data_IF_864805515508
#
_entry.id   IF_864805515508
#
_cell.length_a   1.000
_cell.length_b   1.000
_cell.length_c   1.000
_cell.angle_alpha   90.00
_cell.angle_beta   90.00
_cell.angle_gamma   90.00
#
_symmetry.space_group_name_H-M   'P 1'
#
loop_
_entity.id
_entity.type
_entity.pdbx_description
1 polymer ?
#
# COMPACT_ATOMS: atom_id res chain seq x y z
N UNK A 1 16.25 15.11 13.20
CA UNK A 1 15.40 14.38 14.21
C UNK A 1 14.62 13.31 13.39
N UNK A 2 14.42 12.46 14.53
CA UNK A 2 14.21 11.23 14.51
C UNK A 2 12.90 10.69 14.10
N UNK A 3 12.22 9.78 13.21
CA UNK A 3 10.95 9.76 12.80
C UNK A 3 10.16 8.80 13.73
N UNK A 4 9.24 8.54 14.51
CA UNK A 4 8.61 7.69 15.48
C UNK A 4 7.64 7.87 14.76
N UNK A 5 6.72 6.50 15.49
CA UNK A 5 5.45 5.67 15.58
C UNK A 5 5.11 5.45 16.63
N UNK A 6 5.75 5.82 18.01
CA UNK A 6 5.75 5.50 19.34
C UNK A 6 4.10 5.70 19.71
N UNK A 7 3.57 4.57 20.19
CA UNK A 7 1.95 4.94 20.64
C UNK A 7 0.99 4.57 19.46
N UNK A 8 1.41 4.52 18.58
CA UNK A 8 0.69 4.16 17.28
C UNK A 8 0.30 2.99 16.77
N UNK A 9 -1.14 2.92 16.40
CA UNK A 9 -1.13 1.39 15.95
C UNK A 9 -1.91 1.12 14.48
N UNK A 10 -0.98 -0.06 14.10
CA UNK A 10 -1.40 0.42 12.36
C UNK A 10 -1.96 -0.76 11.97
N UNK A 11 -2.82 -0.95 10.24
CA UNK A 11 -2.91 -1.88 9.90
C UNK A 11 -2.17 -2.23 8.56
N UNK A 12 -1.83 -2.81 8.21
CA UNK A 12 -0.83 -3.33 6.55
C UNK A 12 -1.21 -4.45 6.01
N UNK A 13 -1.94 -3.79 4.82
CA UNK A 13 -2.27 -5.15 3.98
C UNK A 13 -1.28 -4.78 2.71
N UNK A 14 -1.01 -6.64 2.07
CA UNK A 14 -0.19 -6.94 1.48
C UNK A 14 1.61 -7.04 2.13
N UNK A 15 1.22 -7.21 3.62
CA UNK A 15 2.37 -6.97 4.57
C UNK A 15 3.37 -7.98 4.29
N UNK A 16 3.32 -9.35 3.59
CA UNK A 16 4.29 -10.45 3.78
C UNK A 16 5.15 -10.42 2.27
N UNK A 17 5.20 -9.44 1.42
CA UNK A 17 6.22 -9.24 0.57
C UNK A 17 6.40 -7.51 -0.01
N UNK A 18 7.84 -7.29 -0.75
CA UNK A 18 7.76 -6.23 -1.28
C UNK A 18 7.71 -4.78 -0.53
N UNK A 19 6.82 -3.59 -0.96
CA UNK A 19 6.70 -3.03 -0.17
C UNK A 19 5.83 -2.97 1.15
N UNK A 20 5.30 -3.56 1.39
CA UNK A 20 4.32 -4.03 2.77
C UNK A 20 5.41 -4.51 3.91
N UNK A 21 5.97 -5.47 3.11
CA UNK A 21 7.25 -6.18 4.03
C UNK A 21 7.98 -5.29 4.49
N UNK A 22 8.74 -4.04 3.79
CA UNK A 22 9.41 -3.09 4.49
C UNK A 22 8.89 -2.45 4.89
N UNK A 23 7.63 -1.97 4.64
CA UNK A 23 6.66 -1.13 6.08
C UNK A 23 6.37 -1.62 7.21
N UNK A 24 6.50 -3.04 7.39
CA UNK A 24 6.08 -3.45 8.70
C UNK A 24 7.24 -3.40 9.26
N UNK A 25 8.32 -4.39 8.61
CA UNK A 25 9.84 -3.84 9.20
C UNK A 25 9.64 -2.51 9.75
N UNK A 26 10.06 -1.51 8.66
CA UNK A 26 10.33 -0.35 9.35
C UNK A 26 9.23 0.73 10.51
N UNK A 27 7.93 0.01 10.49
CA UNK A 27 7.45 0.64 11.69
C UNK A 27 7.70 -0.23 12.81
N UNK A 28 7.98 -1.31 13.22
CA UNK A 28 8.39 -1.92 14.15
C UNK A 28 9.25 -1.76 14.41
N UNK A 29 10.44 -0.98 13.71
CA UNK A 29 12.14 -0.65 14.12
C UNK A 29 11.49 1.05 14.74
N UNK A 30 10.60 1.63 14.25
CA UNK A 30 10.15 3.27 14.35
C UNK A 30 9.07 3.28 16.02
N UNK A 31 9.51 1.77 16.42
CA UNK A 31 8.74 1.92 17.81
C UNK A 31 7.11 2.18 18.15
N UNK A 32 6.27 1.64 16.50
CA UNK A 32 5.07 1.19 16.65
C UNK A 32 4.58 0.86 18.07
N UNK A 33 3.13 0.94 18.78
CA UNK A 33 3.25 0.45 19.79
C UNK A 33 2.05 -0.93 19.37
N UNK A 34 1.57 -1.36 18.32
CA UNK A 34 0.65 -2.42 17.79
C UNK A 34 0.72 -2.33 16.15
N UNK A 35 0.88 -3.57 15.86
CA UNK A 35 0.71 -3.37 13.98
C UNK A 35 -0.26 -4.89 13.60
N UNK A 36 -1.42 -5.02 12.50
CA UNK A 36 -1.73 -6.07 11.98
C UNK A 36 -1.37 -6.01 10.74
N UNK A 37 -0.52 -7.34 10.34
CA UNK A 37 0.17 -7.81 9.15
C UNK A 37 -1.07 -8.21 8.31
N UNK A 38 -1.66 -8.21 7.20
CA UNK A 38 -2.85 -8.76 6.50
C UNK A 38 -2.25 -9.31 5.15
N UNK A 39 -2.26 -10.66 4.53
CA UNK A 39 -2.35 -10.86 3.48
C UNK A 39 -2.79 -12.19 3.00
N UNK A 40 -2.75 -12.48 1.69
CA UNK A 40 -3.79 -13.30 1.47
C UNK A 40 -3.55 -14.84 1.65
N UNK A 41 -2.32 -15.24 2.31
CA UNK A 41 -1.94 -16.49 2.63
C UNK A 41 -3.08 -17.04 3.96
N UNK A 42 -3.83 -17.72 4.10
CA UNK A 42 -4.67 -18.30 5.08
C UNK A 42 -3.60 -18.31 6.40
N UNK A 43 -2.45 -18.95 6.31
CA UNK A 43 -1.35 -18.96 7.53
C UNK A 43 -0.16 -17.93 7.34
N UNK A 44 0.41 -17.66 8.66
CA UNK A 44 1.73 -16.88 8.63
C UNK A 44 2.22 -17.17 7.22
N UNK A 45 2.64 -16.24 6.60
CA UNK A 45 4.28 -16.42 5.79
C UNK A 45 5.44 -16.56 6.78
N UNK A 46 5.99 -16.93 5.92
CA UNK A 46 7.62 -17.20 6.31
C UNK A 46 8.57 -16.51 6.81
N UNK A 47 8.14 -15.43 5.49
CA UNK A 47 8.82 -13.60 5.98
C UNK A 47 8.27 -12.90 6.83
N UNK A 48 7.20 -13.22 7.42
CA UNK A 48 6.73 -12.78 8.94
C UNK A 48 7.13 -13.91 9.81
N UNK A 49 7.43 -14.84 10.00
CA UNK A 49 7.52 -15.67 11.37
C UNK A 49 8.76 -14.86 12.26
N UNK A 50 9.70 -14.17 11.85
CA UNK A 50 10.74 -13.45 12.41
C UNK A 50 10.36 -12.52 13.30
N UNK A 51 9.42 -11.91 12.77
CA UNK A 51 8.65 -10.61 13.02
C UNK A 51 7.35 -10.85 13.93
N UNK A 52 7.23 -11.69 13.95
CA UNK A 52 5.94 -12.44 14.66
C UNK A 52 5.86 -13.08 16.40
N UNK A 53 7.46 -12.72 16.41
CA UNK A 53 8.05 -13.48 17.84
C UNK A 53 8.17 -11.68 18.17
N UNK A 54 7.72 -10.85 17.88
CA UNK A 54 7.42 -9.50 17.94
C UNK A 54 6.10 -9.27 18.94
N UNK A 55 6.11 -8.94 20.54
CA UNK A 55 4.24 -9.04 20.52
C UNK A 55 3.58 -8.16 19.87
N UNK A 56 3.91 -6.81 19.96
CA UNK A 56 3.27 -6.12 19.06
C UNK A 56 2.46 -6.15 17.43
N UNK A 57 2.91 -7.71 16.93
CA UNK A 57 2.69 -7.58 15.29
C UNK A 57 1.34 -9.02 15.59
N UNK A 58 0.49 -8.60 14.89
CA UNK A 58 -0.41 -9.96 14.38
C UNK A 58 -0.72 -10.24 13.52
N UNK A 59 -1.14 -11.37 13.08
CA UNK A 59 -1.20 -11.66 11.23
C UNK A 59 -2.69 -12.04 10.98
N UNK A 60 -3.43 -11.89 10.40
CA UNK A 60 -4.76 -11.75 9.45
C UNK A 60 -4.22 -12.35 8.37
N UNK A 61 -4.64 -13.65 7.92
CA UNK A 61 -4.72 -14.14 6.52
C UNK A 61 -6.02 -13.92 5.84
N UNK A 62 -5.95 -13.33 4.67
CA UNK A 62 -7.28 -13.44 3.45
C UNK A 62 -7.21 -12.51 2.58
N UNK A 63 -8.36 -12.60 1.54
CA UNK A 63 -8.58 -11.88 0.61
C UNK A 63 -8.69 -10.33 0.86
N UNK A 64 -8.30 -9.41 0.63
CA UNK A 64 -8.78 -8.03 1.14
C UNK A 64 -9.63 -7.30 -0.05
N UNK A 65 -10.08 -8.26 -1.11
CA UNK A 65 -11.18 -8.07 -1.88
C UNK A 65 -12.67 -7.94 -1.47
N UNK A 66 -12.57 -8.78 0.08
CA UNK A 66 -13.97 -8.90 0.68
C UNK A 66 -13.86 -8.51 1.87
N UNK A 67 -15.26 -8.46 2.26
CA UNK A 67 -15.36 -7.11 3.43
C UNK A 67 -15.23 -7.72 4.76
N UNK A 68 -15.40 -9.65 4.84
CA UNK A 68 -15.00 -10.22 5.62
C UNK A 68 -13.49 -10.31 6.01
N UNK A 69 -12.75 -9.97 5.42
CA UNK A 69 -11.19 -10.26 5.83
C UNK A 69 -10.64 -8.34 6.31
N UNK A 70 -11.84 -7.37 5.68
CA UNK A 70 -11.82 -6.13 6.41
C UNK A 70 -12.53 -5.86 7.38
N UNK A 71 -13.32 -6.58 8.22
CA UNK A 71 -13.79 -6.27 9.57
C UNK A 71 -13.02 -7.80 10.01
N UNK A 72 -12.18 -8.32 10.20
CA UNK A 72 -11.53 -9.68 10.67
C UNK A 72 -10.52 -9.08 11.48
N UNK A 73 -9.49 -8.12 10.19
CA UNK A 73 -8.75 -7.20 10.44
C UNK A 73 -8.33 -6.25 11.20
N UNK A 74 -9.46 -5.76 11.30
CA UNK A 74 -9.78 -4.10 11.94
C UNK A 74 -11.06 -4.75 13.46
N UNK A 75 -11.38 -5.68 13.58
CA UNK A 75 -11.56 -6.42 14.81
C UNK A 75 -10.19 -7.05 15.72
N UNK A 76 -9.61 -7.62 14.90
CA UNK A 76 -8.32 -8.07 15.52
C UNK A 76 -6.84 -7.13 15.90
N UNK A 77 -7.20 -5.63 15.25
CA UNK A 77 -6.47 -4.01 15.79
C UNK A 77 -6.93 -4.00 16.86
N UNK A 78 -8.60 -3.84 17.13
CA UNK A 78 -9.64 -3.14 18.07
C UNK A 78 -9.35 -3.98 19.72
N UNK A 79 -9.20 -5.50 19.66
CA UNK A 79 -9.53 -6.71 20.24
C UNK A 79 -7.81 -6.26 20.99
N UNK A 80 -6.45 -6.12 20.47
CA UNK A 80 -5.43 -6.42 20.94
C UNK A 80 -4.99 -5.29 21.32
N UNK A 81 -5.34 -4.07 20.55
CA UNK A 81 -5.01 -2.32 20.85
C UNK A 81 -5.98 -1.68 21.23
N UNK A 82 -7.09 -2.02 21.01
CA UNK A 82 -8.08 -0.85 21.37
C UNK A 82 -8.40 0.44 20.75
N UNK A 83 -7.34 0.49 19.45
CA UNK A 83 -7.52 1.54 18.58
C UNK A 83 -7.01 1.32 17.19
N UNK A 84 -6.96 2.03 16.08
CA UNK A 84 -6.15 2.09 14.77
C UNK A 84 -6.13 3.50 14.40
N UNK A 85 -4.60 3.54 14.60
CA UNK A 85 -4.41 5.01 14.50
C UNK A 85 -3.47 5.17 12.49
N UNK A 86 -3.27 4.15 11.90
CA UNK A 86 -2.51 3.97 10.53
C UNK A 86 -3.19 2.91 9.74
N UNK A 87 -3.88 3.35 8.52
CA UNK A 87 -4.12 2.13 7.56
C UNK A 87 -3.14 2.52 6.44
N UNK A 88 -2.30 1.36 6.15
CA UNK A 88 -1.92 1.20 4.85
C UNK A 88 -2.27 0.36 3.97
N UNK A 89 -3.45 1.09 3.06
CA UNK A 89 -3.89 0.39 1.85
C UNK A 89 -2.50 -0.07 0.55
N UNK A 90 -1.77 -1.06 0.86
CA UNK A 90 -0.80 -1.56 0.13
C UNK A 90 -1.14 -2.40 -0.91
N UNK A 91 -1.66 -3.74 -0.39
CA UNK A 91 -2.16 -5.19 -1.49
C UNK A 91 -2.46 -4.49 -2.72
N UNK A 92 -1.70 -4.88 -3.85
CA UNK A 92 -2.08 -4.87 -5.06
C UNK A 92 -1.48 -5.77 -5.89
N UNK A 93 -2.54 -6.00 -7.13
CA UNK A 93 -1.89 -7.00 -7.95
C UNK A 93 -1.57 -6.47 -9.53
N UNK A 94 -0.95 -7.05 -10.69
CA UNK A 94 -0.97 -6.32 -12.12
C UNK A 94 -1.38 -7.25 -12.58
N UNK A 95 -2.07 -7.52 -13.96
CA UNK A 95 -1.93 -8.41 -15.04
C UNK A 95 -1.79 -7.78 -16.39
N UNK A 96 -0.22 -7.87 -16.88
CA UNK A 96 0.62 -7.33 -17.44
C UNK A 96 -0.34 -7.72 -19.02
N UNK A 97 -1.21 -6.80 -19.84
CA UNK A 97 -1.90 -7.55 -20.69
C UNK A 97 -2.54 -6.09 -21.40
N UNK A 98 -2.34 -5.46 -22.64
CA UNK A 98 -3.27 -4.66 -23.39
C UNK A 98 -4.64 -5.23 -23.33
N UNK A 99 -5.68 -3.89 -22.94
CA UNK A 99 -6.73 -4.07 -22.39
C UNK A 99 -7.86 -4.71 -22.89
N UNK A 100 -7.53 -4.90 -24.61
CA UNK A 100 -8.60 -5.88 -25.18
C UNK A 100 -8.43 -7.36 -25.39
N UNK A 101 -7.47 -7.63 -24.48
CA UNK A 101 -6.92 -9.10 -23.90
C UNK A 101 -7.25 -9.52 -22.74
N UNK A 102 -7.43 -8.62 -21.55
CA UNK A 102 -7.93 -9.10 -20.41
C UNK A 102 -9.56 -9.82 -20.09
N UNK A 103 -9.18 -10.79 -19.34
CA UNK A 103 -10.76 -11.29 -19.30
C UNK A 103 -11.53 -10.12 -18.33
N UNK A 104 -12.68 -10.53 -18.44
CA UNK A 104 -13.65 -9.94 -17.14
C UNK A 104 -13.08 -10.26 -15.90
N UNK A 105 -13.00 -11.77 -15.45
CA UNK A 105 -12.23 -11.78 -14.30
C UNK A 105 -10.62 -11.61 -13.91
N UNK A 106 -9.81 -10.92 -14.93
CA UNK A 106 -8.82 -11.10 -14.62
C UNK A 106 -8.83 -9.18 -14.35
N UNK A 107 -9.61 -8.74 -15.12
CA UNK A 107 -9.91 -7.00 -14.91
C UNK A 107 -10.52 -7.29 -13.36
N UNK A 108 -11.47 -7.89 -13.01
CA UNK A 108 -12.75 -7.93 -11.69
C UNK A 108 -11.67 -8.05 -10.56
N UNK A 109 -10.54 -9.20 -10.80
CA UNK A 109 -9.61 -9.33 -9.70
C UNK A 109 -8.69 -8.44 -9.36
N UNK A 110 -8.15 -7.82 -10.34
CA UNK A 110 -7.31 -6.65 -10.54
C UNK A 110 -8.04 -5.14 -9.41
N UNK A 111 -9.45 -4.66 -10.13
CA UNK A 111 -10.21 -3.87 -9.36
C UNK A 111 -10.79 -3.91 -8.03
N UNK A 112 -11.11 -5.47 -7.95
CA UNK A 112 -11.03 -5.91 -6.39
C UNK A 112 -9.73 -5.97 -5.57
N UNK A 113 -9.09 -5.83 -6.06
CA UNK A 113 -7.82 -6.32 -5.10
C UNK A 113 -7.09 -4.67 -5.13
N UNK A 114 -6.91 -3.74 -5.65
CA UNK A 114 -6.36 -2.78 -5.62
C UNK A 114 -7.39 -1.57 -5.21
N UNK A 115 -8.85 -1.69 -5.92
CA UNK A 115 -9.81 -0.23 -5.51
C UNK A 115 -11.38 -0.85 -4.43
N UNK A 116 -11.54 -2.06 -4.82
CA UNK A 116 -12.59 -2.22 -4.08
C UNK A 116 -12.16 -2.67 -2.46
N UNK A 117 -10.60 -3.07 -2.05
CA UNK A 117 -9.95 -3.75 -1.06
C UNK A 117 -9.96 -2.14 0.33
N UNK A 118 -10.15 -1.19 -1.00
CA UNK A 118 -9.61 -0.05 -0.05
C UNK A 118 -11.61 0.65 0.64
N UNK A 119 -12.25 0.29 -0.29
CA UNK A 119 -13.75 1.15 0.15
C UNK A 119 -14.25 -0.48 1.84
N UNK A 120 -13.53 -1.42 1.28
CA UNK A 120 -13.89 -2.10 2.46
C UNK A 120 -12.82 -1.96 3.48
N UNK A 121 -11.80 -1.59 3.58
CA UNK A 121 -11.04 -1.39 4.31
C UNK A 121 -11.17 0.39 5.17
N UNK A 122 -11.67 1.14 4.45
CA UNK A 122 -12.88 2.56 4.91
C UNK A 122 -13.69 2.27 5.46
N UNK A 123 -14.78 1.66 5.20
CA UNK A 123 -16.00 0.92 5.44
C UNK A 123 -15.80 0.60 6.86
N UNK A 124 -14.77 0.03 7.57
CA UNK A 124 -14.78 -0.81 8.74
C UNK A 124 -14.09 0.26 9.65
N UNK A 125 -12.77 1.15 9.15
CA UNK A 125 -11.93 1.90 10.10
C UNK A 125 -12.07 3.48 10.26
N UNK A 126 -12.60 3.92 9.49
CA UNK A 126 -12.97 4.82 9.29
C UNK A 126 -14.02 5.41 10.36
N UNK A 127 -15.33 4.66 10.65
CA UNK A 127 -15.93 4.96 12.20
C UNK A 127 -15.22 5.17 12.91
N UNK A 128 -14.16 4.33 13.09
CA UNK A 128 -12.97 4.20 14.56
C UNK A 128 -12.31 5.23 14.19
N UNK A 129 -12.02 5.68 13.59
CA UNK A 129 -10.66 7.28 13.11
C UNK A 129 -11.74 8.12 13.36
N UNK A 130 -12.79 7.92 13.18
CA UNK A 130 -13.98 9.36 12.83
C UNK A 130 -13.97 9.86 14.69
N UNK A 131 -14.60 8.67 15.54
CA UNK A 131 -14.93 8.42 17.43
C UNK A 131 -13.11 8.84 17.39
N UNK A 132 -11.65 8.27 17.16
CA UNK A 132 -10.80 9.14 17.83
C UNK A 132 -11.03 10.23 17.26
N UNK A 133 -11.27 11.42 16.45
CA UNK A 133 -10.83 12.57 16.04
C UNK A 133 -9.66 12.42 15.31
N UNK A 134 -8.87 11.27 14.84
CA UNK A 134 -7.54 11.48 14.59
C UNK A 134 -7.21 9.55 13.62
N UNK A 135 -6.56 9.94 12.80
CA UNK A 135 -5.93 9.07 11.72
C UNK A 135 -5.27 9.11 10.69
N UNK A 136 -4.70 8.11 9.78
CA UNK A 136 -4.03 8.37 8.62
C UNK A 136 -3.96 7.19 7.54
N UNK A 137 -4.46 7.95 6.40
CA UNK A 137 -4.82 6.76 5.87
C UNK A 137 -3.68 6.65 4.75
N UNK A 138 -2.70 5.61 4.21
CA UNK A 138 -1.57 5.68 3.25
C UNK A 138 -2.06 4.62 2.14
N UNK A 139 -2.15 5.38 0.78
CA UNK A 139 -2.24 4.38 -0.03
C UNK A 139 -1.51 4.16 -1.19
N UNK A 140 -1.01 3.17 -1.50
CA UNK A 140 0.37 2.79 -2.81
C UNK A 140 -0.33 2.74 -3.89
N UNK A 141 -0.36 4.24 -4.40
CA UNK A 141 -0.12 4.39 -5.71
C UNK A 141 0.68 4.18 -6.45
N UNK A 142 0.58 4.68 -7.63
CA UNK A 142 1.38 4.36 -8.89
C UNK A 142 2.00 5.33 -9.83
N UNK A 143 2.99 5.76 -10.60
CA UNK A 143 3.06 6.28 -12.61
C UNK A 143 2.22 5.88 -12.81
N UNK A 144 1.27 4.39 -12.94
CA UNK A 144 0.23 4.20 -13.94
C UNK A 144 -0.67 4.87 -13.42
N UNK A 145 -0.78 5.47 -12.44
CA UNK A 145 -2.50 6.66 -12.05
C UNK A 145 -2.18 7.49 -12.95
N UNK A 146 -0.56 7.82 -12.87
CA UNK A 146 -1.03 9.71 -13.56
C UNK A 146 -0.47 9.48 -14.72
N UNK A 147 0.36 8.41 -15.61
CA UNK A 147 0.64 8.34 -16.89
C UNK A 147 0.19 7.16 -17.78
N UNK A 148 -0.42 7.24 -18.54
CA UNK A 148 -0.45 5.66 -19.42
C UNK A 148 0.94 5.18 -19.52
N UNK A 149 0.75 3.55 -19.75
CA UNK A 149 1.61 2.42 -19.53
C UNK A 149 1.66 1.74 -20.46
N UNK A 150 1.93 0.65 -21.37
CA UNK A 150 1.71 -0.23 -22.52
C UNK A 150 0.78 -1.20 -21.74
N UNK A 151 0.61 -1.96 -22.17
CA UNK A 151 -0.47 -3.10 -21.36
C UNK A 151 -0.71 -3.45 -19.93
N UNK A 152 -0.86 -2.60 -19.31
CA UNK A 152 -1.37 -1.90 -17.86
C UNK A 152 -2.88 -1.74 -18.20
N UNK A 153 -3.97 -2.21 -18.84
CA UNK A 153 -4.90 -2.45 -19.33
C UNK A 153 -5.87 -2.62 -17.82
N UNK A 154 -6.11 -2.76 -17.04
CA UNK A 154 -6.76 -2.55 -15.70
C UNK A 154 -5.50 -2.28 -14.82
N UNK A 155 -4.57 -2.44 -14.55
CA UNK A 155 -3.62 -2.05 -13.36
C UNK A 155 -3.94 -0.10 -13.53
N UNK A 156 -3.39 0.46 -14.74
CA UNK A 156 -3.68 1.59 -14.75
C UNK A 156 -4.99 2.80 -14.58
N UNK A 157 -6.12 1.43 -14.63
CA UNK A 157 -7.21 2.67 -14.62
C UNK A 157 -7.30 2.12 -13.02
N UNK A 158 -6.97 0.91 -12.40
CA UNK A 158 -7.35 0.71 -11.28
C UNK A 158 -6.49 2.24 -10.19
N UNK A 159 -5.20 2.27 -10.31
CA UNK A 159 -4.41 3.57 -9.76
C UNK A 159 -4.42 4.90 -9.55
N UNK A 160 -5.03 4.88 -11.01
CA UNK A 160 -6.37 6.32 -11.07
C UNK A 160 -7.11 6.44 -10.10
N UNK A 161 -7.51 5.41 -9.83
CA UNK A 161 -8.98 4.94 -9.03
C UNK A 161 -8.66 5.13 -7.37
N UNK A 162 -7.09 4.81 -7.23
CA UNK A 162 -6.67 4.46 -5.58
C UNK A 162 -6.54 6.39 -5.81
N UNK A 163 -5.55 7.24 -6.75
CA UNK A 163 -5.10 8.31 -6.51
C UNK A 163 -6.82 9.27 -6.44
N UNK A 164 -7.69 9.09 -7.23
CA UNK A 164 -8.85 9.82 -7.19
C UNK A 164 -9.48 9.61 -5.49
N UNK A 165 -10.25 8.36 -5.03
CA UNK A 165 -10.31 7.65 -3.53
C UNK A 165 -9.37 8.32 -2.76
N UNK A 166 -8.12 9.06 -3.01
CA UNK A 166 -7.39 9.49 -1.95
C UNK A 166 -7.46 11.05 -1.44
N UNK A 167 -7.74 11.72 -2.93
CA UNK A 167 -8.47 13.45 -2.89
C UNK A 167 -9.78 13.08 -1.94
N UNK A 168 -10.51 12.21 -2.61
CA UNK A 168 -11.95 12.20 -2.14
C UNK A 168 -12.06 11.92 -0.81
N UNK A 169 -11.57 11.11 -0.05
CA UNK A 169 -11.65 10.57 1.34
C UNK A 169 -10.94 11.39 2.10
N UNK A 170 -9.38 12.72 1.46
CA UNK A 170 -8.83 13.52 2.34
C UNK A 170 -10.10 14.88 2.62
N UNK A 171 -10.62 14.97 1.71
CA UNK A 171 -11.79 15.66 1.65
C UNK A 171 -12.76 15.82 2.66
N UNK A 172 -13.55 14.47 2.71
CA UNK A 172 -14.34 14.04 3.04
C UNK A 172 -14.35 13.84 4.97
N UNK A 173 -13.51 13.50 5.15
CA UNK A 173 -12.40 13.07 6.43
C UNK A 173 -11.90 13.95 7.02
N UNK A 174 -11.51 15.17 6.48
CA UNK A 174 -10.53 15.79 7.11
C UNK A 174 -11.02 16.80 8.44
N UNK A 175 -12.41 16.74 8.64
CA UNK A 175 -13.02 17.58 9.32
C UNK A 175 -13.30 16.65 10.87
N UNK A 176 -12.68 15.54 10.55
CA UNK A 176 -12.69 14.61 11.81
C UNK A 176 -11.08 14.39 12.26
N UNK A 177 -10.11 15.24 11.42
CA UNK A 177 -8.75 15.10 12.02
C UNK A 177 -7.96 13.80 11.45
N UNK A 178 -8.93 13.12 10.34
CA UNK A 178 -8.00 12.34 9.76
C UNK A 178 -7.29 12.61 8.11
N UNK A 179 -6.27 12.32 8.04
CA UNK A 179 -5.15 12.46 6.74
C UNK A 179 -5.28 11.25 5.62
N UNK A 180 -5.31 12.06 5.11
CA UNK A 180 -5.48 10.92 3.20
C UNK A 180 -4.13 10.98 2.43
N UNK A 181 -3.35 10.06 2.14
CA UNK A 181 -2.33 10.76 0.90
C UNK A 181 -2.10 9.56 0.06
N UNK A 182 -2.10 9.32 -0.50
CA UNK A 182 -1.04 8.30 -1.55
C UNK A 182 0.34 8.59 -2.06
N UNK A 183 1.27 7.37 -1.78
CA UNK A 183 2.04 7.42 -2.43
C UNK A 183 2.67 6.89 -3.60
N UNK A 184 2.47 7.43 -5.27
CA UNK A 184 2.55 7.35 -6.89
C UNK A 184 4.05 6.61 -6.95
N UNK A 185 4.09 5.25 -6.48
CA UNK A 185 5.25 4.67 -7.01
C UNK A 185 6.24 4.45 -8.10
N UNK A 186 7.14 4.68 -8.39
CA UNK A 186 8.05 4.33 -9.75
C UNK A 186 7.87 3.04 -9.84
N UNK A 187 8.98 2.36 -10.24
CA UNK A 187 9.31 0.74 -10.38
C UNK A 187 10.07 0.84 -9.05
N UNK A 188 9.55 -0.17 -8.56
CA UNK A 188 10.15 -0.92 -7.35
C UNK A 188 11.05 -1.66 -7.24
N UNK A 189 12.04 -2.46 -6.83
CA UNK A 189 12.30 -3.80 -6.42
C UNK A 189 11.81 -4.83 -5.26
N UNK A 190 10.83 -5.07 -6.36
CA UNK A 190 9.74 -6.11 -5.41
C UNK A 190 9.34 -7.55 -6.08
N UNK A 191 9.14 -8.79 -5.78
CA UNK A 191 8.74 -10.22 -6.46
C UNK A 191 7.90 -9.17 -7.42
N UNK A 192 7.03 -8.75 -7.37
CA UNK A 192 6.07 -8.29 -8.51
C UNK A 192 6.81 -7.83 -9.72
N UNK A 193 8.10 -6.88 -9.23
CA UNK A 193 8.73 -6.91 -10.46
C UNK A 193 9.58 -7.20 -11.43
N UNK A 194 10.33 -8.64 -10.76
CA UNK A 194 10.60 -9.72 -10.60
C UNK A 194 10.22 -11.23 -11.25
N UNK A 195 8.47 -11.31 -10.99
CA UNK A 195 7.78 -11.60 -11.98
C UNK A 195 7.72 -11.40 -12.90
N UNK A 196 7.21 -10.30 -13.43
CA UNK A 196 7.15 -9.33 -14.89
C UNK A 196 8.47 -9.54 -15.76
N UNK A 197 9.76 -9.30 -15.02
CA UNK A 197 10.71 -9.22 -15.81
C UNK A 197 10.98 -10.90 -16.03
N UNK A 198 10.66 -12.06 -15.52
CA UNK A 198 10.71 -13.30 -15.91
C UNK A 198 9.67 -13.34 -17.08
N UNK A 199 8.32 -13.25 -16.80
CA UNK A 199 7.34 -13.07 -17.78
C UNK A 199 7.65 -12.40 -18.98
N UNK A 200 8.19 -11.28 -19.35
CA UNK A 200 8.59 -10.80 -20.40
C UNK A 200 9.26 -11.56 -21.23
N UNK A 201 9.94 -12.99 -21.21
CA UNK A 201 10.92 -13.48 -21.89
C UNK A 201 12.23 -13.35 -21.73
N UNK A 202 12.35 -11.63 -21.54
CA UNK A 202 13.42 -11.64 -21.43
C UNK A 202 14.30 -10.52 -20.22
N UNK A 203 14.09 -10.95 -19.04
CA UNK A 203 14.87 -10.76 -17.73
C UNK A 203 15.42 -9.03 -17.56
N UNK A 204 16.41 -9.23 -18.15
CA UNK A 204 17.73 -8.79 -18.77
C UNK A 204 17.20 -6.85 -19.13
N UNK A 205 16.86 -7.33 -20.09
CA UNK A 205 16.32 -6.49 -20.86
C UNK A 205 15.01 -5.25 -20.76
N UNK A 206 14.54 -6.36 -19.81
CA UNK A 206 13.22 -6.00 -19.26
C UNK A 206 13.62 -4.94 -17.84
N UNK A 207 14.47 -5.67 -16.90
CA UNK A 207 14.91 -4.57 -16.35
C UNK A 207 15.93 -3.22 -16.46
N UNK A 208 16.75 -3.51 -17.54
CA UNK A 208 17.60 -2.53 -18.18
C UNK A 208 16.36 -1.41 -18.57
N UNK A 209 15.69 -1.67 -19.13
CA UNK A 209 14.53 -0.16 -19.92
C UNK A 209 14.17 0.07 -18.66
N UNK A 210 13.55 -1.02 -17.87
CA UNK A 210 13.20 -0.07 -16.15
C UNK A 210 13.95 0.27 -15.80
N UNK A 211 15.05 0.44 -15.56
CA UNK A 211 16.08 1.62 -15.07
C UNK A 211 16.29 2.62 -15.95
N UNK A 212 16.22 2.56 -17.33
CA UNK A 212 16.59 4.12 -18.30
C UNK A 212 15.06 4.71 -18.49
N UNK A 213 13.98 3.91 -18.18
CA UNK A 213 12.92 4.95 -17.83
C UNK A 213 13.01 6.06 -16.20
N UNK A 214 13.78 5.58 -15.53
CA UNK A 214 13.84 6.45 -14.67
C UNK A 214 14.48 7.60 -14.68
N UNK A 215 14.47 8.92 -14.77
CA UNK A 215 15.80 9.91 -14.59
C UNK A 215 16.98 9.47 -14.03
N UNK A 216 16.85 9.22 -12.58
CA UNK A 216 17.78 9.02 -11.62
C UNK A 216 18.68 7.78 -12.02
N UNK A 217 18.69 6.85 -12.82
CA UNK A 217 19.16 5.64 -13.85
C UNK A 217 19.30 4.42 -12.83
N UNK A 218 18.30 4.22 -11.69
CA UNK A 218 18.04 3.06 -10.98
C UNK A 218 15.97 2.69 -11.23
N UNK A 219 15.96 1.46 -10.38
CA UNK A 219 14.99 1.36 -9.88
C UNK A 219 14.92 1.67 -7.94
N UNK A 220 13.69 1.96 -7.11
CA UNK A 220 14.06 2.20 -5.86
C UNK A 220 13.99 0.55 -5.17
N UNK A 221 14.17 0.73 -3.90
CA UNK A 221 14.54 -0.20 -2.99
C UNK A 221 12.69 -0.51 -2.55
N UNK A 222 12.25 -1.24 -1.85
CA UNK A 222 11.43 -1.83 -1.21
C UNK A 222 11.66 -0.85 0.20
N UNK A 223 12.27 -0.29 0.77
CA UNK A 223 12.88 -0.09 2.11
C UNK A 223 13.06 1.85 2.06
N UNK A 224 13.56 2.01 1.09
CA UNK A 224 13.11 3.81 -0.19
C UNK A 224 11.92 3.90 0.57
N UNK A 225 10.73 3.42 0.14
CA UNK A 225 9.47 3.30 0.07
C UNK A 225 8.66 3.59 1.52
N UNK A 226 9.53 2.47 2.05
CA UNK A 226 8.47 2.32 3.57
C UNK A 226 9.44 3.02 4.59
N UNK A 227 10.76 3.98 4.28
CA UNK A 227 10.97 5.32 5.02
C UNK A 227 10.23 6.29 4.46
N UNK A 228 9.60 6.63 3.65
CA UNK A 228 8.47 7.52 3.31
C UNK A 228 7.53 7.05 3.63
N UNK A 229 6.78 6.38 3.39
CA UNK A 229 5.85 5.62 4.17
C UNK A 229 5.41 5.90 6.15
N UNK A 230 6.64 5.64 6.72
CA UNK A 230 6.60 5.93 7.93
C UNK A 230 7.12 7.51 8.18
N UNK A 231 7.67 8.13 7.97
CA UNK A 231 7.26 9.99 7.37
C UNK A 231 5.90 10.11 7.63
N UNK A 232 5.34 9.70 6.27
CA UNK A 232 3.67 10.06 6.54
C UNK A 232 2.63 9.55 6.93
N UNK A 233 3.24 8.47 8.26
CA UNK A 233 2.79 8.06 9.19
C UNK A 233 2.79 8.53 10.66
N UNK A 234 3.78 9.56 10.11
CA UNK A 234 4.47 10.08 11.74
C UNK A 234 3.52 10.81 11.66
N UNK A 235 3.65 12.32 12.90
CA UNK A 235 3.20 13.40 13.06
C UNK A 235 3.39 15.03 12.56
N UNK A 236 5.07 14.21 11.61
CA UNK A 236 5.99 15.32 11.15
C UNK A 236 5.34 15.54 9.77
N UNK A 237 4.43 14.46 9.25
CA UNK A 237 3.83 15.01 8.04
C UNK A 237 2.18 15.68 8.33
N UNK A 238 1.82 16.15 9.33
CA UNK A 238 0.74 16.45 9.97
C UNK A 238 -0.31 17.39 8.86
N UNK A 239 0.89 18.31 8.14
CA UNK A 239 0.26 19.02 7.00
C UNK A 239 -0.38 18.74 5.04
N UNK A 240 0.18 16.89 5.51
CA UNK A 240 -0.14 16.62 3.50
C UNK A 240 -1.88 15.89 4.19
N UNK A 241 -2.27 15.97 3.24
CA UNK A 241 -3.86 15.30 3.09
C UNK A 241 -4.27 15.59 1.90
N UNK A 242 -4.91 14.98 0.96
CA UNK A 242 -5.08 14.44 -0.48
C UNK A 242 -4.00 14.57 -1.48
N UNK A 243 -2.66 15.04 -1.02
CA UNK A 243 -1.69 14.33 -1.73
C UNK A 243 -1.09 13.18 -2.27
N UNK A 244 -1.20 12.99 -3.93
CA UNK A 244 -0.14 11.79 -4.37
C UNK A 244 1.15 12.09 -4.49
N UNK A 245 2.24 11.91 -3.90
CA UNK A 245 3.51 11.98 -3.89
C UNK A 245 3.79 11.08 -4.27
N UNK A 246 4.80 11.88 -5.73
CA UNK A 246 5.42 10.99 -6.77
C UNK A 246 6.83 10.57 -5.95
N UNK A 247 7.13 9.22 -5.81
CA UNK A 247 8.12 8.69 -5.68
C UNK A 247 8.88 7.77 -6.61
N UNK A 248 9.59 8.00 -7.77
CA UNK A 248 8.96 7.64 -9.13
C UNK A 248 10.82 7.96 -9.74
N UNK A 249 11.34 8.73 -9.18
CA UNK A 249 12.90 8.89 -9.61
C UNK A 249 13.41 9.56 -11.19
N UNK A 250 12.25 10.35 -11.23
CA UNK A 250 11.95 11.55 -12.06
C UNK A 250 11.04 11.00 -13.13
N UNK A 251 10.59 10.01 -12.87
CA UNK A 251 9.72 9.11 -14.54
C UNK A 251 8.57 10.31 -14.81
N UNK A 252 7.65 10.99 -13.75
CA UNK A 252 6.64 11.71 -14.31
C UNK A 252 7.14 13.13 -14.57
N UNK A 253 8.29 13.21 -14.09
CA UNK A 253 8.91 14.77 -14.99
C UNK A 253 9.26 14.61 -16.18
N UNK A 254 8.93 14.21 -16.91
CA UNK A 254 9.55 14.59 -18.07
C UNK A 254 8.53 14.69 -19.51
#
# INVERSE_FOLDING_TARGET
MQVTLAGKVAVVTGAASGIGLAIVKQYLASGIAGLVAVDLAPNMPTSLTELSQDKRMHYVGGDVGTDDTAKRFTETAITHFGKIDILVNNAGINVVKPLHLHTPEEWDLVMNTNVKAMYFSGRHILPIMMKQKSGVILNTGSISGETGIPTQGAYGPSKGAVHEMTRQLAIEYAPYGIRVNAIGCGTIDTPLVTRSAIDSGNPQAFMAMLKDNHPIGRIASAEEVASFFTYMASDLASFFTGAVLMMDGGYSAK
#
